data_IF_914024964844
#
_entry.id   IF_914024964844
#
_cell.length_a   1.000
_cell.length_b   1.000
_cell.length_c   1.000
_cell.angle_alpha   90.00
_cell.angle_beta   90.00
_cell.angle_gamma   90.00
#
_symmetry.space_group_name_H-M   'P 1'
#
loop_
_entity.id
_entity.type
_entity.pdbx_description
1 polymer ?
#
# COMPACT_ATOMS: atom_id res chain seq x y z
N UNK A 1 -47.00 -14.43 -40.09
CA UNK A 1 -46.36 -14.86 -39.09
C UNK A 1 -44.62 -14.79 -39.40
N UNK A 2 -44.27 -14.15 -40.60
CA UNK A 2 -42.89 -14.26 -41.01
C UNK A 2 -42.47 -12.81 -40.41
N UNK A 3 -43.53 -11.93 -40.12
CA UNK A 3 -42.37 -9.97 -40.26
C UNK A 3 -42.34 -9.75 -38.86
N UNK A 4 -43.27 -10.52 -38.16
CA UNK A 4 -43.62 -9.94 -36.45
C UNK A 4 -41.85 -11.11 -35.90
N UNK A 5 -41.88 -12.08 -36.13
CA UNK A 5 -40.36 -12.71 -35.38
C UNK A 5 -39.33 -12.05 -36.21
N UNK A 6 -39.58 -11.40 -37.07
CA UNK A 6 -38.03 -10.74 -37.86
C UNK A 6 -38.15 -9.62 -36.96
N UNK A 7 -38.87 -9.01 -37.15
CA UNK A 7 -38.83 -7.55 -36.19
C UNK A 7 -38.55 -7.96 -34.54
N UNK A 8 -39.34 -8.93 -33.40
CA UNK A 8 -38.89 -9.09 -32.29
C UNK A 8 -37.12 -9.89 -32.25
N UNK A 9 -36.49 -10.38 -33.38
CA UNK A 9 -35.35 -11.09 -33.74
C UNK A 9 -34.85 -9.71 -33.75
N UNK A 10 -34.52 -8.68 -34.55
CA UNK A 10 -33.68 -7.89 -34.41
C UNK A 10 -33.66 -6.76 -33.57
N UNK A 11 -34.98 -6.61 -32.24
CA UNK A 11 -35.32 -5.99 -31.75
C UNK A 11 -34.13 -6.47 -30.26
N UNK A 12 -34.48 -7.85 -30.32
CA UNK A 12 -33.46 -8.53 -29.44
C UNK A 12 -32.07 -8.01 -29.52
N UNK A 13 -31.29 -8.59 -31.09
CA UNK A 13 -29.96 -8.21 -30.95
C UNK A 13 -29.85 -6.66 -30.81
N UNK A 14 -30.49 -5.75 -31.20
CA UNK A 14 -30.46 -4.17 -30.96
C UNK A 14 -29.91 -4.29 -29.46
N UNK A 15 -31.12 -4.98 -28.45
CA UNK A 15 -30.83 -4.70 -26.81
C UNK A 15 -29.79 -5.66 -26.47
N UNK A 16 -29.78 -6.74 -27.22
CA UNK A 16 -27.96 -6.89 -26.68
C UNK A 16 -26.90 -6.34 -26.86
N UNK A 17 -26.78 -5.63 -27.97
CA UNK A 17 -25.63 -4.91 -28.97
C UNK A 17 -25.58 -3.73 -27.80
N UNK A 18 -26.80 -3.22 -27.04
CA UNK A 18 -26.88 -1.93 -26.57
C UNK A 18 -26.66 -2.46 -24.64
N UNK A 19 -26.40 -3.79 -24.48
CA UNK A 19 -26.21 -4.29 -22.96
C UNK A 19 -24.82 -4.19 -23.21
N UNK A 20 -24.46 -4.82 -24.18
CA UNK A 20 -22.52 -4.91 -24.33
C UNK A 20 -22.03 -3.53 -24.34
N UNK A 21 -22.67 -2.52 -25.48
CA UNK A 21 -22.21 -0.86 -25.16
C UNK A 21 -22.26 -0.42 -23.64
N UNK A 22 -23.37 -0.81 -22.84
CA UNK A 22 -23.51 0.05 -21.34
C UNK A 22 -22.33 -0.96 -20.65
N UNK A 23 -21.82 -2.31 -20.33
CA UNK A 23 -21.21 -2.95 -20.20
C UNK A 23 -19.79 -2.10 -20.80
N UNK A 24 -19.53 -1.83 -21.66
CA UNK A 24 -18.20 -1.82 -22.09
C UNK A 24 -18.15 -0.32 -21.29
N UNK A 25 -18.70 0.47 -21.77
CA UNK A 25 -19.08 2.17 -21.10
C UNK A 25 -18.71 2.40 -20.11
N UNK A 26 -19.78 1.41 -18.79
CA UNK A 26 -19.17 0.98 -17.42
C UNK A 26 -18.07 0.78 -16.75
N UNK A 27 -17.41 -0.62 -17.68
CA UNK A 27 -16.03 -0.39 -17.06
C UNK A 27 -14.83 0.35 -17.71
N UNK A 28 -15.12 1.01 -18.84
CA UNK A 28 -14.24 2.41 -19.38
C UNK A 28 -14.57 3.58 -18.36
N UNK A 29 -15.64 3.75 -17.57
CA UNK A 29 -16.06 4.80 -16.78
C UNK A 29 -15.54 4.66 -15.18
N UNK A 30 -15.62 3.01 -15.08
CA UNK A 30 -14.58 2.41 -14.02
C UNK A 30 -13.28 1.86 -14.14
N UNK A 31 -12.74 2.49 -15.02
CA UNK A 31 -11.60 2.37 -15.09
C UNK A 31 -10.74 3.04 -14.43
N UNK A 32 -9.43 2.69 -13.40
CA UNK A 32 -9.18 3.06 -12.55
C UNK A 32 -7.29 2.83 -13.20
N UNK A 33 -7.12 4.30 -13.25
CA UNK A 33 -5.95 4.58 -13.76
C UNK A 33 -4.79 5.23 -12.66
N UNK A 34 -4.06 4.15 -12.22
CA UNK A 34 -3.19 5.03 -10.82
C UNK A 34 -2.54 6.24 -10.64
N UNK A 35 -2.05 6.49 -11.76
CA UNK A 35 -1.55 7.40 -12.23
C UNK A 35 -2.58 9.22 -12.10
N UNK A 36 -3.87 9.10 -12.34
CA UNK A 36 -4.44 9.89 -12.76
C UNK A 36 -4.96 10.60 -11.29
N UNK A 37 -4.43 9.52 -9.85
CA UNK A 37 -4.96 9.87 -8.74
C UNK A 37 -3.62 10.14 -7.48
N UNK A 38 -2.34 9.77 -8.11
CA UNK A 38 -1.33 10.48 -7.42
C UNK A 38 -1.33 11.33 -6.19
N UNK A 39 -2.09 12.43 -6.80
CA UNK A 39 -2.13 13.43 -5.81
C UNK A 39 -3.42 13.13 -4.66
N UNK A 40 -4.31 12.30 -4.86
CA UNK A 40 -5.40 12.34 -3.95
C UNK A 40 -4.96 11.64 -2.57
N UNK A 41 -5.26 12.23 -1.49
CA UNK A 41 -5.27 11.37 0.03
C UNK A 41 -5.94 10.20 -0.48
N UNK A 42 -5.29 9.25 0.43
CA UNK A 42 -5.42 7.93 0.89
C UNK A 42 -5.57 7.71 2.04
N UNK A 43 -4.65 8.21 2.91
CA UNK A 43 -4.58 7.96 4.20
C UNK A 43 -4.56 9.66 5.07
N UNK A 44 -4.96 9.44 5.93
CA UNK A 44 -4.78 10.92 7.28
C UNK A 44 -4.88 10.00 8.47
N UNK A 45 -3.66 10.93 9.36
CA UNK A 45 -3.67 10.50 10.62
C UNK A 45 -3.20 11.92 11.46
N UNK A 46 -4.37 11.73 12.54
CA UNK A 46 -4.00 13.20 13.30
C UNK A 46 -4.61 14.43 11.94
N UNK A 47 -5.09 14.79 11.12
CA UNK A 47 -5.04 15.73 10.14
C UNK A 47 -3.91 15.75 9.23
N UNK A 48 -2.84 14.79 9.48
CA UNK A 48 -1.58 14.89 8.20
C UNK A 48 -2.06 14.18 7.19
N UNK A 49 -2.38 14.38 6.14
CA UNK A 49 -2.87 13.78 4.97
C UNK A 49 -1.76 13.03 4.12
N UNK A 50 -1.37 12.31 3.74
CA UNK A 50 -0.75 11.22 2.97
C UNK A 50 -1.72 10.90 1.45
N UNK A 51 -0.88 11.43 0.35
CA UNK A 51 -1.18 10.98 -0.71
C UNK A 51 -1.18 9.97 -1.20
N UNK A 52 -1.79 9.38 -2.74
CA UNK A 52 -1.49 8.10 -3.08
C UNK A 52 0.45 7.70 -3.49
N UNK A 53 0.59 9.86 -4.08
CA UNK A 53 1.89 9.22 -4.37
C UNK A 53 2.91 8.65 -3.25
N UNK A 54 2.71 9.78 -2.62
CA UNK A 54 3.37 9.09 -0.66
C UNK A 54 3.10 7.77 -0.58
N UNK A 55 2.24 7.04 -0.31
CA UNK A 55 1.75 5.92 0.11
C UNK A 55 2.48 4.92 -1.24
N UNK A 56 2.46 5.30 -2.52
CA UNK A 56 3.08 4.80 -3.72
C UNK A 56 4.84 3.87 -2.40
N UNK A 57 5.50 4.85 -2.15
CA UNK A 57 6.75 4.08 -1.64
C UNK A 57 6.83 3.02 -0.56
N UNK A 58 5.50 2.71 0.62
CA UNK A 58 4.96 2.14 0.69
C UNK A 58 4.79 0.54 0.34
N UNK A 59 3.97 0.97 -0.86
CA UNK A 59 3.64 -0.11 -1.81
C UNK A 59 4.80 -0.53 -2.93
N UNK A 60 5.83 -0.03 -3.10
CA UNK A 60 6.85 -0.42 -3.73
C UNK A 60 7.72 -1.23 -2.79
N UNK A 61 8.12 -0.90 -1.63
CA UNK A 61 9.01 -1.51 -0.66
C UNK A 61 8.37 -2.72 -0.75
N UNK A 62 6.71 -3.10 -0.16
CA UNK A 62 6.31 -4.31 -0.37
C UNK A 62 6.07 -5.10 -1.40
N UNK A 63 5.86 -4.65 -2.28
CA UNK A 63 5.79 -5.47 -3.52
C UNK A 63 6.99 -5.63 -4.09
N UNK A 64 8.09 -5.39 -4.09
CA UNK A 64 9.46 -5.85 -4.56
C UNK A 64 9.66 -7.04 -3.22
N UNK A 65 9.98 -6.30 -1.87
CA UNK A 65 9.77 -7.76 -0.84
C UNK A 65 9.26 -9.28 -1.18
N UNK A 66 7.93 -8.56 -1.74
CA UNK A 66 7.03 -10.02 -1.48
C UNK A 66 7.23 -10.51 -2.82
N UNK A 67 7.78 -9.71 -3.84
CA UNK A 67 7.97 -10.32 -5.74
C UNK A 67 9.17 -10.96 -5.68
N UNK A 68 9.92 -10.79 -4.63
CA UNK A 68 11.18 -11.51 -4.38
C UNK A 68 11.09 -12.84 -3.93
N UNK A 69 9.84 -12.94 -2.62
CA UNK A 69 9.23 -14.23 -2.75
C UNK A 69 9.01 -14.84 -3.52
N UNK A 70 8.07 -14.36 -4.22
CA UNK A 70 6.99 -14.53 -5.41
C UNK A 70 8.14 -15.20 -6.59
N UNK A 71 9.12 -14.63 -7.42
CA UNK A 71 10.09 -15.27 -8.13
C UNK A 71 11.21 -16.26 -7.43
N UNK A 72 11.37 -16.64 -6.47
CA UNK A 72 11.45 -18.12 -5.35
C UNK A 72 10.86 -19.42 -5.53
N UNK A 73 9.12 -18.56 -5.35
CA UNK A 73 8.25 -19.72 -5.17
C UNK A 73 8.09 -20.43 -7.16
N UNK A 74 7.70 -19.46 -7.78
CA UNK A 74 7.52 -19.35 -9.25
C UNK A 74 8.16 -18.75 -10.22
N UNK A 75 9.71 -18.82 -10.18
CA UNK A 75 10.33 -17.70 -11.08
C UNK A 75 9.28 -17.58 -12.56
N UNK A 76 8.43 -18.18 -13.04
CA UNK A 76 8.14 -18.28 -14.46
C UNK A 76 7.00 -17.41 -14.42
N UNK A 77 6.56 -17.54 -13.69
CA UNK A 77 4.89 -16.89 -13.20
C UNK A 77 4.74 -16.55 -11.80
N UNK A 78 4.94 -15.22 -11.15
CA UNK A 78 5.26 -15.11 -9.78
C UNK A 78 3.54 -14.53 -9.76
N UNK A 79 2.98 -14.14 -10.42
CA UNK A 79 1.80 -13.81 -9.98
C UNK A 79 0.64 -15.40 -9.35
N UNK A 80 1.48 -16.28 -9.48
CA UNK A 80 0.97 -17.57 -8.86
C UNK A 80 0.90 -17.34 -7.36
N UNK A 81 1.92 -16.83 -7.01
CA UNK A 81 2.07 -16.38 -5.21
C UNK A 81 1.64 -15.35 -4.78
N UNK A 82 1.34 -14.63 -5.61
CA UNK A 82 0.74 -13.19 -5.59
C UNK A 82 -1.41 -13.56 -5.36
N UNK A 83 -1.08 -14.14 -6.31
CA UNK A 83 -3.17 -14.98 -5.95
C UNK A 83 -3.24 -16.27 -4.77
N UNK A 84 -2.41 -16.30 -3.86
CA UNK A 84 -2.17 -17.39 -2.98
C UNK A 84 -2.99 -17.32 -2.35
N UNK A 85 -3.77 -17.85 -1.94
CA UNK A 85 -4.83 -17.71 -0.54
C UNK A 85 -4.53 -18.67 0.42
N UNK A 86 -3.92 -18.09 1.69
CA UNK A 86 -3.67 -18.75 3.20
C UNK A 86 -4.90 -18.97 3.94
N UNK A 87 -4.83 -20.30 4.09
CA UNK A 87 -6.44 -20.59 5.14
C UNK A 87 -5.60 -20.71 6.36
N UNK A 88 -5.95 -19.71 7.27
CA UNK A 88 -5.76 -19.38 8.17
C UNK A 88 -6.91 -19.23 9.03
N UNK A 89 -7.71 -19.52 9.19
CA UNK A 89 -9.34 -19.61 9.59
C UNK A 89 -10.16 -18.49 9.60
N UNK A 90 -10.30 -17.41 10.59
CA UNK A 90 -10.84 -15.95 10.13
C UNK A 90 -10.14 -14.76 9.53
N UNK A 91 -8.46 -15.73 9.84
CA UNK A 91 -7.60 -14.80 8.93
C UNK A 91 -7.36 -15.15 7.52
N UNK A 92 -8.33 -15.62 6.86
CA UNK A 92 -7.40 -16.40 5.74
C UNK A 92 -7.83 -15.10 4.41
N UNK A 93 -6.73 -14.86 3.28
CA UNK A 93 -6.83 -13.70 2.54
C UNK A 93 -5.58 -14.19 1.56
N UNK A 94 -5.83 -13.70 0.28
CA UNK A 94 -4.33 -13.79 -0.47
C UNK A 94 -3.38 -12.68 -0.19
N UNK A 95 -2.31 -13.67 -0.55
CA UNK A 95 -0.90 -12.64 -0.68
C UNK A 95 -0.95 -11.27 -0.93
N UNK A 96 -1.73 -10.83 -2.25
CA UNK A 96 -2.26 -9.57 -2.42
C UNK A 96 -3.17 -8.57 -2.01
N UNK A 97 -3.82 -9.41 -0.95
CA UNK A 97 -4.66 -8.60 0.27
C UNK A 97 -3.75 -8.35 1.33
N UNK A 98 -3.01 -9.54 1.76
CA UNK A 98 -1.76 -9.39 2.89
C UNK A 98 -1.04 -8.48 2.62
N UNK A 99 -0.12 -8.21 1.64
CA UNK A 99 0.69 -7.09 1.42
C UNK A 99 0.14 -5.43 1.27
N UNK A 100 -1.23 -5.15 0.87
CA UNK A 100 -1.83 -4.02 0.98
C UNK A 100 -2.08 -3.78 2.53
N UNK A 101 -2.72 -4.78 2.68
CA UNK A 101 -3.11 -4.46 4.85
C UNK A 101 -1.27 -4.26 5.26
N UNK A 102 -0.33 -4.79 4.86
CA UNK A 102 1.10 -4.39 5.52
C UNK A 102 1.54 -3.16 4.95
N UNK A 103 1.31 -2.62 3.27
CA UNK A 103 1.53 -1.85 3.47
C UNK A 103 1.19 -0.02 4.01
N UNK A 104 0.01 -0.81 3.97
CA UNK A 104 -1.19 0.01 4.75
C UNK A 104 -0.82 0.83 6.14
N UNK A 105 -0.93 -0.37 7.15
CA UNK A 105 -0.42 -0.65 8.31
C UNK A 105 0.96 0.04 8.78
N UNK A 106 1.63 -0.38 7.83
CA UNK A 106 3.05 0.32 7.91
C UNK A 106 3.49 1.93 8.25
N UNK A 107 2.87 2.00 6.51
CA UNK A 107 2.38 3.97 6.12
C UNK A 107 2.02 4.17 7.51
N UNK A 108 0.77 3.76 8.15
CA UNK A 108 -0.08 4.74 9.41
C UNK A 108 1.05 4.30 10.58
N UNK A 109 1.42 3.35 11.13
CA UNK A 109 2.58 3.16 11.98
C UNK A 109 3.61 4.12 12.23
N UNK A 110 3.84 4.49 10.95
CA UNK A 110 5.72 5.03 10.94
C UNK A 110 4.98 6.57 10.46
N UNK A 111 3.76 6.57 10.61
CA UNK A 111 3.35 8.15 10.29
C UNK A 111 2.73 8.64 11.62
N UNK A 112 2.22 7.70 12.31
CA UNK A 112 2.19 7.71 14.22
C UNK A 112 3.50 7.91 14.66
N UNK A 113 4.75 7.11 14.57
CA UNK A 113 5.94 7.14 15.09
C UNK A 113 7.11 8.67 14.70
N UNK A 114 6.74 8.87 13.77
CA UNK A 114 6.91 9.94 12.94
C UNK A 114 6.72 11.27 13.83
N UNK A 115 5.38 11.72 13.58
CA UNK A 115 4.75 12.49 14.86
C UNK A 115 4.80 12.64 16.08
N UNK A 116 4.97 11.29 16.92
CA UNK A 116 5.58 11.17 18.39
C UNK A 116 6.91 11.37 18.12
N UNK A 117 7.91 10.81 17.53
CA UNK A 117 9.40 11.37 17.39
C UNK A 117 9.79 13.12 17.26
N UNK A 118 8.74 13.68 16.82
CA UNK A 118 9.31 15.07 16.17
C UNK A 118 8.55 15.64 17.44
N UNK A 119 7.68 15.24 18.29
CA UNK A 119 6.96 15.92 19.46
C UNK A 119 7.73 15.66 20.84
N UNK A 120 8.78 14.62 20.74
CA UNK A 120 9.18 14.21 21.85
C UNK A 120 10.73 14.69 21.58
N UNK A 121 11.33 15.17 20.29
CA UNK A 121 12.23 15.69 20.14
C UNK A 121 13.56 15.35 19.35
N UNK A 122 13.22 14.02 18.70
CA UNK A 122 13.87 13.50 17.47
C UNK A 122 13.27 14.37 16.32
N UNK A 123 14.38 14.86 15.99
CA UNK A 123 13.91 16.21 15.08
C UNK A 123 14.28 15.62 13.46
N UNK A 124 13.63 16.15 12.58
CA UNK A 124 14.01 15.43 10.98
C UNK A 124 15.38 15.67 10.80
N UNK A 125 16.09 16.47 11.36
CA UNK A 125 17.76 16.89 10.55
C UNK A 125 18.43 15.66 11.41
N UNK A 126 17.79 14.60 12.46
CA UNK A 126 18.30 13.86 13.22
C UNK A 126 18.94 12.45 12.96
N UNK A 127 18.05 12.58 11.67
CA UNK A 127 17.99 10.87 10.83
C UNK A 127 18.58 11.49 9.07
N UNK A 128 18.66 12.57 8.58
CA UNK A 128 19.31 13.36 7.79
C UNK A 128 21.01 12.92 7.58
N UNK A 129 21.26 12.13 7.97
CA UNK A 129 22.96 11.81 7.51
C UNK A 129 23.05 11.18 6.26
N UNK A 130 24.40 11.24 6.03
CA UNK A 130 25.26 11.01 4.48
C UNK A 130 24.70 9.24 4.56
N UNK A 131 24.60 8.82 5.52
CA UNK A 131 24.40 7.15 5.57
C UNK A 131 22.96 7.02 4.74
N UNK A 132 21.72 7.41 5.58
CA UNK A 132 20.36 7.48 5.33
C UNK A 132 20.14 7.92 3.86
N UNK A 133 20.77 9.33 3.63
CA UNK A 133 20.24 9.92 2.02
C UNK A 133 21.08 9.11 0.94
N UNK A 134 22.39 8.01 1.21
CA UNK A 134 22.58 7.16 0.79
C UNK A 134 22.04 5.97 0.42
N UNK A 135 20.69 5.75 1.80
CA UNK A 135 20.20 4.44 1.46
C UNK A 135 18.96 4.67 0.62
N UNK A 136 18.31 5.74 0.61
CA UNK A 136 17.19 6.47 0.10
C UNK A 136 18.00 6.29 -1.54
N UNK A 137 18.55 7.26 -1.81
CA UNK A 137 19.38 7.20 -3.13
C UNK A 137 19.57 5.49 -3.37
N UNK A 138 20.32 4.76 -2.95
CA UNK A 138 20.03 3.56 -3.84
C UNK A 138 18.98 2.79 -3.84
N UNK A 139 18.11 2.89 -2.78
CA UNK A 139 16.37 2.79 -3.39
C UNK A 139 15.73 3.11 -4.81
N UNK A 140 15.78 4.50 -4.40
CA UNK A 140 15.57 5.28 -6.15
C UNK A 140 16.39 4.57 -7.17
N UNK A 141 17.68 4.33 -7.19
CA UNK A 141 18.41 4.23 -8.58
C UNK A 141 18.04 2.51 -8.47
N UNK A 142 17.30 1.57 -8.13
CA UNK A 142 17.28 0.46 -7.51
C UNK A 142 15.70 0.30 -8.21
N UNK A 143 14.99 1.35 -8.13
CA UNK A 143 13.97 1.34 -8.86
C UNK A 143 13.85 1.11 -10.52
N UNK A 144 13.06 0.62 -11.00
CA UNK A 144 13.06 1.13 -12.62
C UNK A 144 11.96 2.09 -12.81
N UNK A 145 12.28 2.88 -14.31
CA UNK A 145 11.68 4.18 -14.44
C UNK A 145 10.06 4.00 -14.77
N UNK A 146 9.80 2.80 -15.12
CA UNK A 146 8.34 1.94 -15.08
C UNK A 146 7.89 2.06 -13.46
N UNK A 147 8.65 1.77 -12.64
CA UNK A 147 8.00 1.62 -11.41
C UNK A 147 8.20 3.17 -10.72
N UNK A 148 8.85 4.12 -11.31
CA UNK A 148 8.84 5.35 -10.79
C UNK A 148 7.62 6.00 -11.44
N UNK A 149 7.24 6.03 -13.02
CA UNK A 149 6.25 6.50 -13.17
C UNK A 149 4.67 6.14 -12.48
N UNK A 150 5.02 4.95 -12.27
CA UNK A 150 3.72 4.17 -11.73
C UNK A 150 3.06 4.44 -10.34
N UNK A 151 4.34 5.14 -9.54
CA UNK A 151 4.59 5.28 -8.03
C UNK A 151 4.10 7.08 -8.50
N UNK A 152 4.87 7.50 -9.42
CA UNK A 152 4.63 8.86 -9.36
C UNK A 152 6.34 9.73 -8.14
N UNK A 153 6.63 8.69 -7.95
CA UNK A 153 8.17 9.38 -7.03
C UNK A 153 9.02 9.46 -7.72
N UNK A 154 9.65 10.74 -7.03
CA UNK A 154 11.35 11.46 -7.41
C UNK A 154 11.75 11.19 -6.10
N UNK A 155 13.06 10.99 -6.50
CA UNK A 155 14.18 11.03 -5.68
C UNK A 155 14.31 11.62 -4.11
N UNK A 156 13.80 12.99 -4.09
CA UNK A 156 13.66 13.89 -3.41
C UNK A 156 12.39 13.64 -2.51
N UNK A 157 11.46 12.95 -2.90
CA UNK A 157 9.83 12.49 -2.40
C UNK A 157 10.49 11.27 -1.68
N UNK A 158 11.48 10.23 -2.51
CA UNK A 158 12.00 9.20 -1.48
C UNK A 158 12.72 8.87 -0.43
N UNK A 159 13.94 10.01 -0.71
CA UNK A 159 14.37 10.71 0.53
C UNK A 159 13.65 11.01 2.06
N UNK A 160 12.38 11.82 1.48
CA UNK A 160 11.73 12.36 2.63
C UNK A 160 10.82 11.24 3.29
N UNK A 161 10.20 9.96 2.72
CA UNK A 161 9.56 9.24 3.27
C UNK A 161 10.34 8.24 3.43
N UNK A 162 11.52 8.17 3.57
CA UNK A 162 13.04 6.91 3.62
C UNK A 162 13.19 7.72 5.61
N UNK A 163 13.40 9.15 4.87
CA UNK A 163 13.88 9.82 6.45
C UNK A 163 12.61 9.59 7.63
N UNK A 164 11.30 9.82 7.11
CA UNK A 164 10.20 8.96 7.78
C UNK A 164 10.20 8.38 8.32
N UNK A 165 10.62 7.17 7.93
CA UNK A 165 10.47 5.77 8.47
C UNK A 165 11.68 5.39 9.00
N UNK A 166 12.88 6.33 9.01
CA UNK A 166 13.72 6.03 10.06
C UNK A 166 14.11 6.73 11.42
N UNK A 167 13.17 8.00 11.10
CA UNK A 167 12.79 8.36 12.50
C UNK A 167 11.74 7.43 13.69
N UNK A 168 10.70 7.04 12.45
CA UNK A 168 9.61 6.27 13.35
C UNK A 168 10.17 4.79 13.80
N UNK A 169 11.29 4.32 13.29
CA UNK A 169 12.20 3.46 13.77
C UNK A 169 12.98 3.43 14.71
N UNK A 170 13.47 4.94 14.58
CA UNK A 170 14.39 5.16 16.07
C UNK A 170 13.56 5.90 17.09
N UNK A 171 12.50 6.27 17.04
CA UNK A 171 11.22 6.29 18.18
C UNK A 171 10.70 5.19 18.67
N UNK A 172 10.12 3.82 17.74
CA UNK A 172 9.88 2.56 18.31
C UNK A 172 11.08 2.23 19.56
N UNK A 173 12.54 2.56 18.38
CA UNK A 173 13.73 2.00 19.67
C UNK A 173 13.64 2.22 20.68
N UNK A 174 12.95 3.68 20.54
CA UNK A 174 13.00 4.43 21.96
C UNK A 174 12.01 3.77 23.01
N UNK A 175 10.95 3.62 22.59
CA UNK A 175 9.66 3.51 23.26
C UNK A 175 10.07 1.59 23.88
N UNK A 176 10.87 0.96 22.93
CA UNK A 176 11.50 -0.40 23.58
C UNK A 176 12.04 -0.49 24.85
N UNK A 177 12.74 0.43 25.01
CA UNK A 177 13.87 0.90 26.44
C UNK A 177 13.45 1.09 27.14
N UNK A 178 12.00 2.34 26.92
CA UNK A 178 11.69 3.32 27.95
C UNK A 178 10.09 2.63 28.90
N UNK A 179 9.45 1.79 27.93
CA UNK A 179 8.09 1.37 28.15
C UNK A 179 8.42 0.12 29.15
N UNK A 180 7.27 -0.46 29.90
CA UNK A 180 6.87 -1.96 30.48
C UNK A 180 6.13 -2.51 29.87
N UNK A 181 7.10 -3.71 29.24
CA UNK A 181 6.25 -5.01 28.15
C UNK A 181 5.56 -5.95 29.47
N UNK A 182 5.89 -5.88 30.29
CA UNK A 182 5.85 -6.79 30.85
C UNK A 182 4.57 -7.57 31.27
N UNK A 183 3.46 -7.32 30.80
CA UNK A 183 2.10 -7.61 30.48
C UNK A 183 1.78 -8.42 28.92
N UNK A 184 3.03 -8.25 27.95
CA UNK A 184 2.64 -9.02 27.00
C UNK A 184 3.75 -9.96 26.75
N UNK A 185 3.68 -10.99 26.02
CA UNK A 185 4.54 -12.36 26.02
C UNK A 185 5.40 -12.44 24.40
N UNK A 186 5.87 -11.24 23.84
CA UNK A 186 6.21 -11.16 22.98
C UNK A 186 7.57 -10.11 23.01
N UNK A 187 8.67 -10.13 22.54
CA UNK A 187 9.63 -9.09 21.99
C UNK A 187 9.16 -7.95 21.97
N UNK A 188 9.37 -6.53 22.36
CA UNK A 188 9.37 -5.18 22.66
C UNK A 188 8.99 -4.96 21.23
N UNK A 189 10.18 -5.33 20.57
CA UNK A 189 10.04 -4.65 18.77
C UNK A 189 9.22 -5.40 18.05
N UNK A 190 8.50 -6.52 18.56
CA UNK A 190 7.36 -7.31 17.87
C UNK A 190 5.92 -6.43 18.50
N UNK A 191 6.26 -6.08 19.19
CA UNK A 191 4.72 -5.45 20.36
C UNK A 191 4.40 -4.21 19.57
N UNK A 192 5.95 -3.36 19.31
CA UNK A 192 5.62 -1.99 18.58
C UNK A 192 5.62 -2.07 17.20
N UNK A 193 5.76 -3.23 16.63
CA UNK A 193 5.62 -3.31 15.00
C UNK A 193 4.09 -2.41 14.84
N UNK A 194 3.42 -2.49 13.62
CA UNK A 194 2.24 -2.21 12.99
C UNK A 194 1.13 -3.14 13.92
N UNK A 195 1.25 -4.82 13.69
CA UNK A 195 0.54 -5.61 14.35
C UNK A 195 0.42 -6.18 15.57
N UNK A 196 1.64 -5.78 15.96
CA UNK A 196 1.97 -5.71 17.67
C UNK A 196 1.08 -5.59 18.06
N UNK A 197 0.66 -6.13 19.53
CA UNK A 197 -0.06 -5.78 20.76
C UNK A 197 -0.35 -5.05 21.32
N UNK A 198 0.69 -4.45 21.67
CA UNK A 198 1.08 -3.06 22.55
C UNK A 198 0.61 -1.83 21.64
N UNK A 199 1.04 -1.87 19.86
CA UNK A 199 0.61 -0.47 18.92
C UNK A 199 -0.73 -0.56 18.81
N UNK A 200 -1.37 -1.60 18.37
CA UNK A 200 -2.70 -2.04 18.65
C UNK A 200 -3.80 -1.68 19.64
N UNK A 201 -3.26 -2.01 20.67
CA UNK A 201 -4.42 -1.68 22.32
C UNK A 201 -3.75 -0.44 22.44
N UNK A 202 -2.60 0.03 22.46
CA UNK A 202 -2.24 1.10 23.33
C UNK A 202 -1.57 2.68 23.13
N UNK A 203 -1.10 2.60 21.57
CA UNK A 203 -1.01 3.71 20.54
C UNK A 203 -1.85 3.69 19.54
N UNK A 204 -2.11 2.89 18.81
CA UNK A 204 -2.89 3.63 17.25
C UNK A 204 -4.57 3.47 17.97
N UNK A 205 -5.02 3.38 19.02
CA UNK A 205 -6.39 3.54 19.60
C UNK A 205 -6.04 5.21 19.73
N UNK A 206 -4.84 5.74 20.38
CA UNK A 206 -4.86 7.26 20.89
C UNK A 206 -4.60 8.42 19.67
N UNK A 207 -4.95 7.88 18.16
CA UNK A 207 -4.63 8.78 16.86
C UNK A 207 -5.83 8.70 16.27
N UNK A 208 -6.34 9.41 15.37
CA UNK A 208 -7.60 9.56 14.82
C UNK A 208 -6.98 9.14 13.25
N UNK A 209 -7.74 7.96 12.74
CA UNK A 209 -6.84 7.45 11.43
C UNK A 209 -8.54 7.66 10.46
N UNK A 210 -7.92 7.76 9.37
CA UNK A 210 -8.87 7.76 7.99
C UNK A 210 -8.37 7.27 6.47
N UNK A 211 -8.88 6.70 6.24
CA UNK A 211 -8.60 5.56 4.80
C UNK A 211 -9.59 5.64 4.22
N UNK A 212 -9.41 6.53 2.94
CA UNK A 212 -9.99 6.23 1.46
C UNK A 212 -10.34 5.19 0.78
N UNK A 213 -11.01 4.49 1.23
CA UNK A 213 -11.86 3.57 0.84
C UNK A 213 -12.28 3.10 -0.62
N UNK A 214 -12.43 4.54 -1.20
CA UNK A 214 -12.90 4.69 -2.86
C UNK A 214 -11.53 4.07 -3.32
N UNK A 215 -10.18 5.09 -3.42
CA UNK A 215 -9.29 4.54 -3.86
C UNK A 215 -8.47 3.29 -3.38
N UNK A 216 -8.46 2.83 -2.36
CA UNK A 216 -7.76 1.68 -2.05
C UNK A 216 -8.38 0.54 -2.30
N UNK A 217 -9.43 0.36 -2.27
CA UNK A 217 -10.63 -0.76 -2.95
C UNK A 217 -10.31 -0.86 -4.78
N UNK A 218 -9.28 0.02 -5.01
CA UNK A 218 -9.27 -0.15 -6.72
C UNK A 218 -7.80 -0.80 -6.86
N UNK A 219 -7.26 -0.39 -5.51
CA UNK A 219 -5.62 -0.86 -6.13
C UNK A 219 -5.46 -2.15 -5.54
N UNK A 220 -4.64 -3.18 -6.38
CA UNK A 220 -4.33 -4.18 -6.06
C UNK A 220 -2.43 -4.44 -5.77
N UNK A 221 -2.20 -4.74 -4.99
CA UNK A 221 -0.90 -5.31 -4.54
C UNK A 221 -0.04 -6.44 -5.63
N UNK A 222 0.75 -6.36 -5.81
CA UNK A 222 1.65 -7.34 -7.06
C UNK A 222 0.97 -6.85 -8.43
N UNK A 223 0.62 -5.88 -8.75
CA UNK A 223 0.93 -5.02 -9.65
C UNK A 223 0.69 -3.67 -10.25
N UNK A 224 1.28 -2.68 -9.26
CA UNK A 224 1.59 -1.63 -9.26
C UNK A 224 2.96 -1.28 -9.46
N UNK A 225 3.85 -2.25 -9.67
CA UNK A 225 6.00 -1.85 -9.90
C UNK A 225 6.15 -2.95 -9.92
N UNK A 226 5.32 -3.91 -9.83
CA UNK A 226 6.10 -5.53 -10.56
C UNK A 226 4.51 -6.19 -11.36
N UNK A 227 5.34 -6.91 -11.90
CA UNK A 227 3.94 -7.75 -13.02
C UNK A 227 3.70 -7.32 -13.48
N UNK A 228 3.50 -5.94 -14.37
CA UNK A 228 3.59 -5.04 -15.59
C UNK A 228 3.19 -5.94 -16.52
N UNK A 229 1.93 -6.10 -16.82
CA UNK A 229 1.57 -6.97 -17.95
C UNK A 229 3.05 -8.17 -18.71
N UNK A 230 3.00 -9.04 -18.80
CA UNK A 230 2.65 -9.70 -20.10
C UNK A 230 1.19 -10.40 -19.94
#
# INVERSE_FOLDING_TARGET
>A
MRLSNKKTIIAIIIANVMLVLFAIAGKMLTRFDYEDHLDDTVISVDGTDITLREFGYYIYEVESFVQNQALLYDPENPKHWWNTHFSAGPDSQFVCDYAKKVALNTCICDQIYYEEAVKSGIGPEEALTSQTIGEARALYLNMTPLQLEATGLDEELIIEMHNRHVIASKYAKKLSGEQNFSKYDKEPDELLNWDGEYYQEEILPKHEVTISDKILRKITLGKITVNHDA
#
